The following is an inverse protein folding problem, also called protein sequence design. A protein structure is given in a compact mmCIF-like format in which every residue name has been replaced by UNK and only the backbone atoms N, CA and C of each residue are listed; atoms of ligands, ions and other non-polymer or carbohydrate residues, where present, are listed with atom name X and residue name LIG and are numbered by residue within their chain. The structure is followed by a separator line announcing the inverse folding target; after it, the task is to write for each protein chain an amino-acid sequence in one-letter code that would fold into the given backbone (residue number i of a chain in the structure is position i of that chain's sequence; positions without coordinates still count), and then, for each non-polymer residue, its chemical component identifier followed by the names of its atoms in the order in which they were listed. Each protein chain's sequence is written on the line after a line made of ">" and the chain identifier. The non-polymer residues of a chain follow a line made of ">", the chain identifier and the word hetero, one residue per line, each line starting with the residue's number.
data_IF_898688846434
#
_entry.id   IF_898688846434
#
_cell.length_a   1.000
_cell.length_b   1.000
_cell.length_c   1.000
_cell.angle_alpha   90.00
_cell.angle_beta   90.00
_cell.angle_gamma   90.00
#
_symmetry.space_group_name_H-M   'P 1'
#
loop_
_entity.id
_entity.type
_entity.pdbx_description
1 polymer ?
#
# COMPACT_ATOMS: atom_id res chain seq x y z
N UNK A 1 12.26 7.12 -4.94
CA UNK A 1 10.82 7.48 -4.62
C UNK A 1 10.49 6.73 -4.00
N UNK A 2 10.10 7.05 -3.18
CA UNK A 2 9.12 5.90 -1.76
C UNK A 2 7.83 6.10 -1.66
N UNK A 3 7.19 5.04 -1.51
CA UNK A 3 5.68 4.91 -1.75
C UNK A 3 5.33 3.90 -0.52
N UNK A 4 3.95 4.05 0.13
CA UNK A 4 3.82 3.03 0.86
C UNK A 4 2.44 2.95 0.24
N UNK A 5 1.60 1.55 0.43
CA UNK A 5 0.29 1.13 -0.45
C UNK A 5 -0.48 0.30 -0.11
N UNK A 6 -1.84 1.09 0.30
CA UNK A 6 -3.17 0.52 0.82
C UNK A 6 -3.21 -1.09 0.56
N UNK A 7 -3.97 -1.99 1.90
CA UNK A 7 -4.32 -3.09 1.48
C UNK A 7 -5.47 -3.00 0.25
N UNK A 8 -6.11 -2.38 0.26
CA UNK A 8 -6.72 -2.54 -0.72
C UNK A 8 -6.62 -2.55 -2.25
N UNK A 9 -5.21 -1.51 -2.58
CA UNK A 9 -4.39 -1.69 -4.16
C UNK A 9 -3.68 -3.19 -4.14
N UNK A 10 -3.58 -3.63 -3.01
CA UNK A 10 -2.69 -4.72 -2.57
C UNK A 10 -3.75 -6.30 -3.21
N UNK A 11 -4.90 -6.15 -2.53
CA UNK A 11 -5.92 -7.27 -2.95
C UNK A 11 -6.50 -6.85 -4.24
N UNK A 12 -6.51 -5.88 -4.76
CA UNK A 12 -7.64 -5.50 -5.69
C UNK A 12 -6.46 -6.31 -7.34
N UNK A 13 -4.72 -5.81 -6.57
CA UNK A 13 -4.13 -6.17 -7.72
C UNK A 13 -3.88 -8.06 -7.45
N UNK A 14 -3.66 -8.70 -6.48
CA UNK A 14 -4.12 -10.11 -6.12
C UNK A 14 -5.24 -10.71 -6.77
N UNK A 15 -6.55 -10.24 -7.06
CA UNK A 15 -7.55 -10.99 -7.28
C UNK A 15 -7.64 -10.15 -9.10
N UNK A 16 -6.37 -9.88 -9.82
CA UNK A 16 -6.47 -9.42 -11.23
C UNK A 16 -7.25 -8.62 -11.16
N UNK A 17 -7.63 -7.06 -10.35
CA UNK A 17 -8.14 -6.26 -11.13
C UNK A 17 -7.07 -5.11 -11.92
N UNK A 18 -6.77 -4.82 -12.95
CA UNK A 18 -6.12 -4.50 -13.92
C UNK A 18 -5.28 -3.20 -13.49
N UNK A 19 -5.91 -1.83 -13.18
CA UNK A 19 -5.64 -0.71 -12.92
C UNK A 19 -4.72 -0.86 -11.57
N UNK A 20 -5.19 -1.52 -10.38
CA UNK A 20 -4.06 -1.70 -9.20
C UNK A 20 -3.17 -2.66 -9.57
N UNK A 21 -3.44 -3.57 -10.34
CA UNK A 21 -2.48 -4.84 -10.63
C UNK A 21 -0.81 -4.01 -11.90
N UNK A 22 -1.67 -2.99 -12.28
CA UNK A 22 -0.77 -2.72 -13.28
C UNK A 22 0.17 -1.29 -12.15
N UNK A 23 -0.06 -0.88 -10.98
CA UNK A 23 0.44 0.13 -10.31
C UNK A 23 1.22 -0.88 -9.37
N UNK A 24 1.01 -1.81 -9.01
CA UNK A 24 1.88 -2.75 -8.09
C UNK A 24 3.05 -3.35 -8.90
N UNK A 25 2.89 -3.66 -9.82
CA UNK A 25 3.62 -4.25 -10.58
C UNK A 25 4.24 -3.35 -11.41
N UNK A 26 4.62 -2.30 -11.36
CA UNK A 26 4.63 -1.52 -12.17
C UNK A 26 6.17 -0.71 -10.51
N UNK A 27 5.38 -0.92 -9.62
CA UNK A 27 6.08 -0.08 -8.46
C UNK A 27 7.52 -1.50 -7.70
N UNK A 28 7.07 -2.51 -8.11
CA UNK A 28 7.82 -3.47 -7.93
C UNK A 28 8.62 -3.69 -9.03
N UNK A 29 8.87 -3.40 -9.73
CA UNK A 29 9.75 -3.62 -11.03
C UNK A 29 10.44 -2.34 -11.33
N UNK A 30 9.99 -1.21 -10.68
CA UNK A 30 11.35 0.27 -10.99
C UNK A 30 12.04 0.43 -9.80
N UNK A 31 13.46 0.55 -10.21
CA UNK A 31 14.39 0.10 -9.56
C UNK A 31 14.63 1.40 -8.65
N UNK A 32 14.03 2.81 -8.87
CA UNK A 32 13.96 3.85 -8.61
C UNK A 32 12.92 4.06 -7.17
N UNK A 33 12.03 3.12 -7.16
CA UNK A 33 11.00 3.00 -6.23
C UNK A 33 11.35 1.89 -5.21
N UNK A 34 10.79 2.87 -4.01
CA UNK A 34 11.47 1.68 -2.67
C UNK A 34 10.10 1.83 -1.75
N UNK A 35 9.09 0.53 -1.73
CA UNK A 35 7.84 0.70 -1.53
C UNK A 35 8.14 0.20 0.52
N UNK A 36 7.87 1.04 1.05
CA UNK A 36 7.46 1.05 2.68
C UNK A 36 6.85 0.54 3.02
N UNK A 37 6.87 -0.57 4.80
CA UNK A 37 5.92 -1.28 5.33
C UNK A 37 6.60 -0.88 6.94
N UNK A 38 5.42 -0.90 7.74
CA UNK A 38 5.90 -1.52 8.93
C UNK A 38 5.27 -2.87 9.25
N UNK A 39 6.04 -3.34 10.15
CA UNK A 39 5.49 -4.79 10.61
C UNK A 39 3.72 -5.16 10.47
N UNK A 40 3.25 -3.80 11.17
CA UNK A 40 1.82 -4.01 11.16
C UNK A 40 0.97 -4.28 9.59
N UNK A 41 1.57 -3.28 8.84
CA UNK A 41 1.34 -2.99 7.49
C UNK A 41 1.31 -4.08 6.89
N UNK A 42 2.53 -4.84 7.16
CA UNK A 42 3.17 -6.12 6.19
C UNK A 42 2.19 -6.99 6.50
N UNK A 43 1.75 -7.45 7.82
CA UNK A 43 1.24 -8.38 8.02
C UNK A 43 -0.34 -8.28 7.77
N UNK A 44 -0.90 -7.00 7.84
CA UNK A 44 -2.33 -6.82 7.07
C UNK A 44 -2.56 -7.52 5.72
N UNK A 45 -1.26 -7.38 4.81
CA UNK A 45 -1.64 -8.07 3.63
C UNK A 45 -2.05 -9.16 3.23
N UNK A 46 -1.28 -10.31 3.65
CA UNK A 46 -1.45 -11.41 3.56
C UNK A 46 -2.52 -11.82 4.32
N UNK A 47 -2.82 -11.53 5.65
CA UNK A 47 -4.06 -11.73 6.45
C UNK A 47 -5.41 -11.40 5.71
N UNK A 48 -5.40 -10.21 4.96
CA UNK A 48 -6.54 -9.73 4.22
C UNK A 48 -6.90 -10.46 2.60
N UNK A 49 -5.56 -11.22 2.33
CA UNK A 49 -5.78 -11.87 0.40
C UNK A 49 -6.49 -13.19 1.34
N UNK A 50 -5.92 -13.70 2.18
CA UNK A 50 -6.52 -15.19 2.63
C UNK A 50 -7.50 -15.22 3.35
N UNK A 51 -8.47 -14.22 3.28
CA UNK A 51 -10.20 -14.22 3.57
C UNK A 51 -10.81 -14.83 2.58
N UNK A 52 -11.25 -16.21 3.13
CA UNK A 52 -12.25 -17.32 2.08
C UNK A 52 -12.94 -16.06 0.68
N UNK A 53 -13.51 -15.09 1.27
CA UNK A 53 -14.25 -14.07 0.22
C UNK A 53 -13.65 -14.48 -0.81
N UNK A 54 -12.06 -13.81 -1.31
CA UNK A 54 -11.44 -13.85 -2.13
C UNK A 54 -11.08 -15.61 -3.14
N UNK A 55 -11.62 -16.97 -2.51
CA UNK A 55 -11.83 -17.79 -2.89
C UNK A 55 -10.32 -17.77 -3.27
N UNK A 56 -8.92 -17.50 -3.00
CA UNK A 56 -7.56 -17.81 -3.19
C UNK A 56 -7.07 -19.03 -3.41
N UNK A 57 -6.13 -19.58 -4.06
CA UNK A 57 -5.31 -20.81 -3.84
C UNK A 57 -4.33 -20.69 -2.73
N UNK A 58 -3.90 -21.64 -2.27
CA UNK A 58 -3.13 -21.62 -1.33
C UNK A 58 -1.71 -21.66 -1.79
N UNK A 59 -1.58 -21.69 -3.22
CA UNK A 59 -0.53 -21.27 -3.81
C UNK A 59 0.01 -19.81 -4.10
N UNK A 60 -1.41 -19.67 -5.14
CA UNK A 60 -1.31 -17.96 -5.17
C UNK A 60 -1.26 -17.53 -3.92
N UNK A 61 -1.33 -17.81 -2.35
CA UNK A 61 -1.30 -16.63 -1.28
C UNK A 61 -0.17 -16.69 -1.49
N UNK A 62 1.00 -18.25 -1.11
CA UNK A 62 1.80 -17.99 -0.62
C UNK A 62 3.34 -17.23 -1.53
N UNK A 63 2.81 -17.43 -3.07
CA UNK A 63 3.85 -16.71 -4.20
C UNK A 63 3.36 -14.76 -3.58
N UNK A 64 2.12 -14.33 -3.12
CA UNK A 64 2.07 -12.88 -3.24
C UNK A 64 2.51 -13.12 -1.47
N UNK A 65 2.50 -13.51 -0.71
CA UNK A 65 3.35 -13.03 -0.30
C UNK A 65 4.53 -13.32 0.39
N UNK A 66 5.38 -14.51 -0.40
CA UNK A 66 6.75 -14.45 -0.66
C UNK A 66 7.13 -13.29 -1.48
N UNK A 67 6.40 -12.67 -2.45
CA UNK A 67 6.94 -10.82 -3.10
C UNK A 67 6.22 -10.40 -2.27
N UNK A 68 5.83 -10.32 -1.24
CA UNK A 68 5.06 -8.98 -0.66
C UNK A 68 6.73 -8.51 0.40
N UNK A 69 7.05 -9.69 1.03
CA UNK A 69 8.05 -9.63 1.96
C UNK A 69 9.66 -9.62 0.86
N UNK A 70 9.68 -9.70 0.15
CA UNK A 70 10.78 -9.93 -0.81
C UNK A 70 10.74 -8.20 -1.33
N UNK A 71 10.06 -7.71 -1.72
CA UNK A 71 9.99 -6.49 -2.38
C UNK A 71 9.35 -4.82 -1.49
N UNK A 72 8.77 -5.47 0.05
CA UNK A 72 9.03 -4.12 0.40
C UNK A 72 10.12 -4.08 1.73
N UNK A 73 10.42 -2.72 2.12
CA UNK A 73 11.33 -2.42 2.85
C UNK A 73 10.48 -2.19 4.31
N UNK A 74 11.35 -3.12 5.47
CA UNK A 74 10.10 -2.79 6.93
C UNK A 74 11.10 -1.75 7.13
N UNK A 75 10.16 -0.85 8.08
CA UNK A 75 10.99 0.17 8.88
C UNK A 75 10.08 0.11 9.89
N UNK A 76 10.40 0.67 11.76
CA UNK A 76 10.43 0.88 12.58
C UNK A 76 9.63 2.33 12.42
N UNK A 77 8.85 2.68 13.23
CA UNK A 77 8.18 4.28 14.00
C UNK A 77 7.64 4.02 15.03
N UNK A 78 7.87 5.30 15.64
CA UNK A 78 7.19 5.96 16.86
C UNK A 78 6.30 7.04 16.66
N UNK A 79 5.95 7.30 15.32
CA UNK A 79 4.84 7.94 15.41
C UNK A 79 3.98 7.51 15.43
N UNK A 80 2.67 8.42 15.98
CA UNK A 80 1.97 8.19 16.77
C UNK A 80 0.79 9.26 15.52
N UNK A 81 -0.31 8.78 15.06
CA UNK A 81 -1.53 9.88 14.18
C UNK A 81 -3.01 9.17 14.59
N UNK A 82 -3.20 10.19 15.13
CA UNK A 82 -4.82 10.12 15.27
C UNK A 82 -5.62 10.47 14.16
N UNK A 83 -6.49 9.17 13.36
CA UNK A 83 -7.46 9.55 12.55
C UNK A 83 -8.81 8.86 12.84
N UNK A 84 -9.69 10.11 13.10
CA UNK A 84 -10.81 9.49 13.99
C UNK A 84 -11.42 8.73 13.16
N UNK A 85 -11.00 9.22 12.09
CA UNK A 85 -12.09 8.34 10.74
C UNK A 85 -12.34 6.53 10.96
N UNK A 86 -11.33 6.00 10.81
CA UNK A 86 -10.92 5.11 11.13
C UNK A 86 -9.17 4.54 11.52
N UNK A 87 -9.21 3.78 12.74
CA UNK A 87 -7.56 4.05 13.58
C UNK A 87 -7.47 2.63 12.89
N UNK A 88 -7.92 1.96 12.26
CA UNK A 88 -7.15 0.48 11.52
C UNK A 88 -6.28 1.35 10.41
N UNK A 89 -6.40 2.29 9.70
CA UNK A 89 -5.97 3.41 8.39
C UNK A 89 -4.46 4.07 9.25
N UNK A 90 -4.47 4.07 10.40
CA UNK A 90 -3.52 5.29 11.10
C UNK A 90 -2.42 4.26 10.52
N UNK A 91 -2.31 3.15 10.74
CA UNK A 91 -0.99 2.75 10.74
C UNK A 91 -0.30 2.87 9.28
N UNK A 92 -0.83 3.19 8.01
CA UNK A 92 -0.21 3.33 6.59
C UNK A 92 0.16 4.78 6.50
N UNK A 93 -0.43 5.93 7.46
CA UNK A 93 -0.17 7.26 7.72
C UNK A 93 1.16 7.28 8.24
N UNK A 94 1.19 6.21 9.70
CA UNK A 94 2.33 6.60 10.42
C UNK A 94 3.71 6.27 9.68
N UNK A 95 3.34 4.93 9.04
CA UNK A 95 4.25 4.51 7.90
C UNK A 95 4.93 5.33 7.09
N UNK A 96 4.14 5.98 6.20
CA UNK A 96 4.25 7.49 4.88
C UNK A 96 4.91 8.21 5.85
N UNK A 97 4.61 8.52 6.80
CA UNK A 97 5.01 10.08 7.70
C UNK A 97 6.58 9.81 8.13
N UNK A 98 6.87 8.97 8.48
CA UNK A 98 8.01 8.23 8.93
C UNK A 98 9.32 7.90 8.30
N UNK A 99 8.62 7.81 7.15
CA UNK A 99 9.98 7.71 6.12
C UNK A 99 10.18 8.82 5.01
N UNK A 100 9.17 9.47 4.84
CA UNK A 100 8.78 10.79 4.23
C UNK A 100 8.46 10.20 3.07
N UNK A 101 7.32 9.33 2.98
CA UNK A 101 7.13 8.87 1.12
C UNK A 101 6.31 9.62 0.62
N UNK A 102 6.69 9.35 -0.56
CA UNK A 102 6.25 10.34 -1.81
C UNK A 102 4.78 10.26 -1.72
N UNK A 103 4.40 9.07 -1.95
CA UNK A 103 2.75 8.96 -2.31
C UNK A 103 2.67 7.67 -1.24
N UNK A 104 1.35 7.86 -0.88
CA UNK A 104 0.33 6.78 -0.06
C UNK A 104 -0.86 6.32 -1.35
N UNK A 105 -0.54 5.78 -2.01
CA UNK A 105 -1.42 4.86 -3.30
C UNK A 105 -2.66 4.04 -2.23
N UNK A 106 -4.09 4.83 -2.26
CA UNK A 106 -5.16 3.65 -2.20
C UNK A 106 -6.43 4.04 -2.98
N UNK A 107 -7.28 3.20 -2.52
CA UNK A 107 -8.65 3.06 -3.56
C UNK A 107 -9.60 4.03 -2.24
N UNK A 108 -9.46 4.01 -1.42
CA UNK A 108 -10.34 4.83 -0.51
C UNK A 108 -10.54 6.49 -0.15
N UNK A 109 -11.47 6.93 -0.62
CA UNK A 109 -11.69 8.01 -0.68
C UNK A 109 -11.92 8.59 0.69
N UNK A 110 -11.88 7.51 1.84
CA UNK A 110 -11.84 8.80 2.97
C UNK A 110 -10.31 8.76 3.78
N UNK A 111 -9.25 8.70 3.13
CA UNK A 111 -7.78 8.92 3.10
C UNK A 111 -7.91 10.50 2.37
N UNK A 112 -8.65 11.17 1.83
CA UNK A 112 -8.22 12.28 1.93
C UNK A 112 -8.46 13.56 2.57
N UNK A 113 -9.44 13.03 3.58
CA UNK A 113 -9.41 13.89 5.18
C UNK A 113 -8.09 13.91 5.15
N UNK A 114 -7.15 12.40 5.40
CA UNK A 114 -5.87 12.80 6.29
C UNK A 114 -4.77 13.11 5.83
N UNK A 115 -5.40 14.03 4.37
CA UNK A 115 -3.96 14.65 3.66
C UNK A 115 -3.53 15.78 4.82
N UNK A 116 -4.07 16.51 5.49
CA UNK A 116 -4.14 17.78 6.43
C UNK A 116 -2.92 16.94 7.72
N UNK A 117 -2.67 16.00 7.55
CA UNK A 117 -2.19 15.11 9.28
C UNK A 117 -0.68 14.71 8.53
N UNK A 118 -0.70 14.82 6.92
CA UNK A 118 0.48 13.87 6.81
C UNK A 118 1.08 14.91 5.48
N UNK A 119 2.60 14.83 5.61
CA UNK A 119 3.64 16.06 4.14
C UNK A 119 3.15 14.82 3.04
N UNK A 120 3.23 13.72 3.03
CA UNK A 120 3.01 12.45 1.92
C UNK A 120 1.90 12.87 1.20
N UNK A 121 1.99 12.53 -0.27
CA UNK A 121 0.39 13.05 -1.07
C UNK A 121 -0.48 11.98 -0.95
N UNK A 122 -1.29 11.78 -0.83
CA UNK A 122 -2.18 10.43 -0.99
C UNK A 122 -2.80 10.22 -2.27
N UNK A 123 -2.77 9.73 -2.68
CA UNK A 123 -2.85 9.42 -4.50
C UNK A 123 -3.61 8.22 -4.56
N UNK A 124 -5.11 8.17 -5.49
CA UNK A 124 -5.15 6.84 -6.08
C UNK A 124 -4.71 6.59 -7.05
N UNK A 125 -4.87 5.26 -7.22
CA UNK A 125 -4.11 4.23 -8.50
C UNK A 125 -4.32 4.73 -9.82
N UNK A 126 -5.28 5.61 -10.41
CA UNK A 126 -5.60 6.19 -11.43
C UNK A 126 -4.55 7.32 -11.83
N UNK A 127 -4.73 8.62 -10.68
CA UNK A 127 -4.00 9.62 -10.44
C UNK A 127 -2.19 9.23 -10.74
N UNK A 128 -1.88 8.15 -9.99
CA UNK A 128 -0.30 7.54 -9.70
C UNK A 128 -0.48 6.69 -11.17
N UNK A 129 -0.74 6.36 -11.93
CA UNK A 129 -0.66 6.15 -13.28
C UNK A 129 -0.76 6.79 -13.79
N UNK A 130 -1.39 8.40 -14.04
CA UNK A 130 -1.63 9.05 -15.19
C UNK A 130 -0.15 10.17 -14.73
N UNK A 131 0.19 10.53 -13.38
CA UNK A 131 1.19 11.12 -12.90
C UNK A 131 2.28 11.13 -12.81
N UNK A 132 2.37 9.52 -13.03
CA UNK A 132 3.91 9.11 -12.21
C UNK A 132 4.25 7.95 -13.14
N UNK A 133 3.60 7.29 -13.39
CA UNK A 133 3.61 5.82 -14.56
C UNK A 133 3.58 6.40 -15.89
N UNK A 134 2.63 7.05 -16.40
CA UNK A 134 3.13 7.60 -17.56
C UNK A 134 4.00 9.45 -18.65
N UNK A 135 4.44 9.45 -17.46
CA UNK A 135 5.28 10.27 -17.76
C UNK A 135 6.76 10.34 -18.30
#
# INVERSE_FOLDING_TARGET
>A
MKVVIDTNIVVSAVIRDRLPERVLLWCIGAVDVDWYVTRSVLDEYPEVIRRPKFALSAATITCWTELLIADTQIVHTDIHIEFPRDRKDAPFLECAESVGADYFITGDSDFSEAQSLVTTRIISASQFEKEIMLI
#
